data_IF_201982714274
#
_entry.id   IF_201982714274
#
_cell.length_a   1.000
_cell.length_b   1.000
_cell.length_c   1.000
_cell.angle_alpha   90.00
_cell.angle_beta   90.00
_cell.angle_gamma   90.00
#
_symmetry.space_group_name_H-M   'P 1'
#
loop_
_entity.id
_entity.type
_entity.pdbx_description
1 polymer ?
#
# COMPACT_ATOMS: atom_id res chain seq x y z
N UNK A 1 22.05 5.76 -10.96
CA UNK A 1 20.98 5.36 -10.87
C UNK A 1 20.05 6.16 -11.99
N UNK A 2 19.56 4.25 -12.99
CA UNK A 2 18.64 4.30 -14.09
C UNK A 2 17.37 4.17 -13.25
N UNK A 3 16.58 4.93 -13.68
CA UNK A 3 14.75 4.38 -13.61
C UNK A 3 14.00 4.00 -14.57
N UNK A 4 13.53 3.06 -14.22
CA UNK A 4 12.99 2.09 -15.44
C UNK A 4 11.35 1.94 -15.43
N UNK A 5 10.17 3.01 -15.72
CA UNK A 5 8.76 2.72 -15.43
C UNK A 5 8.38 1.77 -16.03
N UNK A 6 7.46 1.32 -15.50
CA UNK A 6 6.36 0.39 -15.60
C UNK A 6 4.84 0.29 -15.99
N UNK A 7 4.03 -0.45 -16.43
CA UNK A 7 2.77 -0.05 -16.42
C UNK A 7 1.95 -1.01 -15.61
N UNK A 8 2.83 -1.80 -15.24
CA UNK A 8 2.06 -2.88 -14.00
C UNK A 8 3.16 -3.09 -13.40
N UNK A 9 3.17 -3.76 -11.63
CA UNK A 9 3.74 -4.33 -11.02
C UNK A 9 4.38 -5.66 -11.50
N UNK A 10 3.46 -6.66 -11.55
CA UNK A 10 3.90 -7.84 -12.22
C UNK A 10 5.28 -7.81 -13.31
N UNK A 11 5.27 -7.13 -13.84
CA UNK A 11 6.54 -7.03 -14.75
C UNK A 11 7.27 -6.62 -14.27
N UNK A 12 7.87 -5.71 -13.02
CA UNK A 12 8.56 -5.50 -12.46
C UNK A 12 9.29 -6.19 -11.53
N UNK A 13 7.82 -7.21 -11.04
CA UNK A 13 8.55 -8.82 -10.19
C UNK A 13 9.09 -9.71 -11.40
N UNK A 14 8.93 -9.59 -12.52
CA UNK A 14 9.55 -10.69 -13.51
C UNK A 14 10.80 -9.95 -14.05
N UNK A 15 10.86 -8.90 -13.90
CA UNK A 15 12.54 -7.99 -14.19
C UNK A 15 13.35 -8.35 -12.89
N UNK A 16 12.91 -8.30 -11.90
CA UNK A 16 13.32 -7.97 -10.56
C UNK A 16 14.24 -9.75 -10.46
N UNK A 17 13.17 -10.52 -11.06
CA UNK A 17 13.74 -12.13 -10.77
C UNK A 17 14.54 -12.41 -11.35
N UNK A 18 14.44 -11.91 -12.91
CA UNK A 18 15.42 -12.29 -14.08
C UNK A 18 16.64 -11.22 -14.00
N UNK A 19 16.70 -10.49 -12.79
CA UNK A 19 18.46 -10.15 -12.71
C UNK A 19 18.21 -8.77 -13.34
N UNK A 20 17.72 -7.94 -14.65
CA UNK A 20 17.25 -7.00 -15.05
C UNK A 20 16.98 -5.76 -14.24
N UNK A 21 16.61 -5.96 -13.33
CA UNK A 21 16.49 -4.86 -12.25
C UNK A 21 17.00 -4.97 -11.11
N UNK A 22 17.42 -4.30 -10.23
CA UNK A 22 18.43 -4.35 -9.03
C UNK A 22 18.02 -4.26 -7.99
N UNK A 23 16.34 -3.46 -8.02
CA UNK A 23 15.36 -3.20 -7.01
C UNK A 23 13.82 -2.23 -7.50
N UNK A 24 13.01 -2.41 -6.78
CA UNK A 24 11.96 -1.41 -7.16
C UNK A 24 11.44 -0.47 -6.09
N UNK A 25 10.68 0.35 -6.16
CA UNK A 25 10.06 1.63 -5.35
C UNK A 25 8.43 1.10 -5.41
N UNK A 26 7.85 1.02 -4.89
CA UNK A 26 6.48 0.84 -4.77
C UNK A 26 5.85 0.73 -3.55
N UNK A 27 4.46 0.45 -3.41
CA UNK A 27 3.66 0.65 -2.01
C UNK A 27 4.30 -0.77 -1.12
N UNK A 28 4.07 -0.75 0.18
CA UNK A 28 4.62 -1.49 1.00
C UNK A 28 3.97 -3.00 0.82
N UNK A 29 2.57 -2.57 1.20
CA UNK A 29 1.48 -3.49 0.82
C UNK A 29 1.58 -4.30 -0.02
N UNK A 30 1.64 -3.97 -0.86
CA UNK A 30 1.94 -4.26 -2.28
C UNK A 30 2.88 -5.08 -2.90
N UNK A 31 3.82 -4.81 -2.43
CA UNK A 31 5.58 -5.31 -2.57
C UNK A 31 5.51 -6.51 -1.48
N UNK A 32 4.86 -6.25 -0.50
CA UNK A 32 4.71 -7.46 1.32
C UNK A 32 3.36 -8.71 1.00
N UNK A 33 2.63 -8.17 0.14
CA UNK A 33 1.46 -9.06 0.14
C UNK A 33 1.57 -9.80 -1.26
N UNK A 34 1.92 -9.04 -2.54
CA UNK A 34 1.95 -9.55 -3.49
C UNK A 34 3.46 -10.28 -4.15
N UNK A 35 4.24 -9.93 -3.48
CA UNK A 35 5.86 -10.83 -3.82
C UNK A 35 6.50 -11.05 -3.08
N UNK A 36 6.69 -10.37 -1.70
CA UNK A 36 7.51 -10.83 -0.28
C UNK A 36 7.00 -12.14 0.32
N UNK A 37 5.98 -12.07 0.50
CA UNK A 37 5.44 -13.48 1.26
C UNK A 37 5.11 -14.66 0.19
N UNK A 38 5.16 -14.49 -1.10
CA UNK A 38 5.49 -15.65 -2.05
C UNK A 38 6.54 -16.89 -1.84
N UNK A 39 6.78 -17.64 -2.62
CA UNK A 39 7.94 -18.15 -2.09
C UNK A 39 9.10 -17.72 -3.19
N UNK A 40 8.65 -16.88 -4.42
CA UNK A 40 9.33 -16.09 -5.38
C UNK A 40 9.75 -15.09 -4.76
N UNK A 41 9.46 -14.16 -3.09
CA UNK A 41 10.28 -13.26 -3.00
C UNK A 41 11.10 -13.52 -1.50
N UNK A 42 11.23 -14.62 -1.03
CA UNK A 42 12.10 -15.28 -0.16
C UNK A 42 13.53 -14.41 -0.30
N UNK A 43 14.41 -14.25 -0.51
CA UNK A 43 15.44 -14.12 -1.33
C UNK A 43 16.19 -12.08 -1.61
N UNK A 44 14.18 -12.19 -1.17
CA UNK A 44 14.51 -10.16 -1.28
C UNK A 44 13.62 -9.80 -0.26
N UNK A 45 14.05 -8.28 0.06
CA UNK A 45 14.13 -7.72 1.31
C UNK A 45 13.65 -6.29 1.34
N UNK A 46 12.65 -5.81 1.82
CA UNK A 46 12.51 -4.26 2.09
C UNK A 46 14.28 -3.54 2.78
N UNK A 47 14.27 -2.86 2.04
CA UNK A 47 15.63 -1.98 2.32
C UNK A 47 14.95 -0.64 2.62
N UNK A 48 15.98 0.45 3.57
CA UNK A 48 15.60 1.95 3.23
C UNK A 48 14.92 2.06 4.17
N UNK A 49 14.89 3.58 4.15
CA UNK A 49 13.30 4.53 5.16
C UNK A 49 11.89 4.37 4.36
N UNK A 50 10.95 4.53 5.13
CA UNK A 50 9.80 4.57 5.12
C UNK A 50 9.80 6.18 3.66
N UNK A 51 9.25 5.92 2.51
CA UNK A 51 8.89 6.91 1.91
C UNK A 51 7.69 7.77 2.22
N UNK A 52 7.53 8.76 3.66
CA UNK A 52 6.48 9.24 2.94
C UNK A 52 6.65 11.41 2.69
N UNK A 53 6.23 11.24 1.53
CA UNK A 53 6.57 12.76 1.38
C UNK A 53 4.84 12.83 0.61
N UNK A 54 4.65 14.08 1.74
CA UNK A 54 2.69 14.35 0.97
C UNK A 54 3.14 14.58 -0.17
N UNK A 55 3.70 15.81 -0.37
CA UNK A 55 3.55 16.18 -2.21
C UNK A 55 3.91 15.47 -3.07
N UNK A 56 4.76 14.20 -3.16
CA UNK A 56 4.44 12.99 -3.91
C UNK A 56 2.98 11.96 -3.69
N UNK A 57 3.05 11.34 -2.57
CA UNK A 57 2.13 10.33 -2.23
C UNK A 57 1.19 10.55 -1.58
N UNK A 58 0.32 12.03 -1.45
CA UNK A 58 -0.38 12.87 -0.33
C UNK A 58 -0.04 12.00 1.13
N UNK A 59 -1.76 12.49 2.02
CA UNK A 59 -1.29 11.75 3.05
C UNK A 59 -2.32 11.02 3.39
N UNK A 60 -2.00 9.71 2.22
CA UNK A 60 -2.84 8.40 2.98
C UNK A 60 -4.09 7.88 1.43
N UNK A 61 -4.60 6.99 1.70
CA UNK A 61 -5.50 6.27 0.73
C UNK A 61 -6.95 6.63 0.83
N UNK A 62 -7.45 6.84 -0.20
CA UNK A 62 -8.91 7.60 -0.08
C UNK A 62 -9.81 6.96 -1.06
N UNK A 63 -11.33 7.24 -0.32
CA UNK A 63 -12.13 6.60 -1.39
C UNK A 63 -12.63 7.77 -2.33
N UNK A 64 -12.33 7.28 -3.96
CA UNK A 64 -12.81 7.85 -5.12
C UNK A 64 -14.78 8.26 -4.86
N UNK A 65 -14.94 8.99 -5.17
CA UNK A 65 -16.32 9.07 -5.20
C UNK A 65 -16.87 10.69 -6.02
N UNK A 66 -17.98 10.80 -6.53
CA UNK A 66 -18.26 12.06 -7.55
C UNK A 66 -18.30 13.09 -6.93
N UNK A 67 -17.77 13.76 -7.34
CA UNK A 67 -17.99 15.39 -6.81
C UNK A 67 -19.21 15.80 -6.85
N UNK A 68 -19.10 16.32 -5.45
CA UNK A 68 -21.08 16.73 -5.40
C UNK A 68 -21.53 16.21 -4.44
N UNK A 69 -21.45 14.55 -4.44
CA UNK A 69 -21.66 13.58 -3.66
C UNK A 69 -21.14 13.85 -1.95
N UNK A 70 -21.36 15.05 -1.33
CA UNK A 70 -21.52 15.28 -0.10
C UNK A 70 -21.99 14.63 1.48
N UNK A 71 -23.07 14.00 0.61
CA UNK A 71 -24.17 12.73 1.62
C UNK A 71 -22.98 11.69 1.81
N UNK A 72 -22.91 11.46 0.79
CA UNK A 72 -21.52 9.81 0.82
C UNK A 72 -20.44 10.17 1.28
N UNK A 73 -19.76 10.99 1.29
CA UNK A 73 -18.90 11.57 1.86
C UNK A 73 -18.83 11.46 3.39
N UNK A 74 -20.33 11.89 3.55
CA UNK A 74 -20.35 12.31 5.31
C UNK A 74 -20.39 10.74 6.02
N UNK A 75 -21.22 10.04 5.00
CA UNK A 75 -21.35 8.57 5.61
C UNK A 75 -20.11 7.42 5.71
N UNK A 76 -19.21 7.65 4.81
CA UNK A 76 -18.11 6.69 4.32
C UNK A 76 -17.24 7.56 6.00
N UNK A 77 -17.20 8.78 5.86
CA UNK A 77 -16.03 9.37 7.10
C UNK A 77 -16.49 9.21 8.37
N UNK A 78 -18.04 9.14 8.34
CA UNK A 78 -19.00 9.01 9.72
C UNK A 78 -18.51 7.15 10.18
N UNK A 79 -18.68 5.93 8.96
CA UNK A 79 -18.21 4.54 8.98
C UNK A 79 -16.87 4.31 9.67
N UNK A 80 -15.69 5.22 8.88
CA UNK A 80 -14.78 4.69 9.32
C UNK A 80 -14.47 5.39 10.79
N UNK A 81 -14.54 6.31 11.12
CA UNK A 81 -14.75 6.74 12.56
C UNK A 81 -14.96 5.64 13.60
N UNK A 82 -16.42 5.24 13.20
CA UNK A 82 -16.97 4.18 13.95
C UNK A 82 -16.16 3.12 13.54
N UNK A 83 -16.10 2.26 12.76
CA UNK A 83 -14.82 1.13 12.95
C UNK A 83 -13.63 1.21 13.75
N UNK A 84 -12.71 2.28 13.67
CA UNK A 84 -11.51 2.65 14.54
C UNK A 84 -12.06 2.73 15.86
N UNK A 85 -13.37 3.29 16.40
CA UNK A 85 -13.67 3.84 17.54
C UNK A 85 -13.68 2.21 18.25
N UNK A 86 -14.67 1.42 17.49
CA UNK A 86 -15.26 0.24 18.39
C UNK A 86 -14.00 -0.78 17.72
N UNK A 87 -13.28 -0.95 17.56
CA UNK A 87 -11.75 -1.59 17.56
C UNK A 87 -12.20 -2.57 16.15
N UNK A 88 -13.09 -2.65 15.16
CA UNK A 88 -13.16 -3.22 14.15
C UNK A 88 -12.52 -3.55 13.61
N UNK A 89 -11.64 -1.72 12.96
CA UNK A 89 -11.07 -1.64 12.03
C UNK A 89 -8.96 -2.46 12.52
N UNK A 90 -9.01 -2.64 13.69
CA UNK A 90 -7.73 -2.76 14.28
C UNK A 90 -8.13 -4.72 14.56
N UNK A 91 -9.32 -5.37 14.90
CA UNK A 91 -9.58 -6.68 14.38
C UNK A 91 -9.18 -7.20 13.26
N UNK A 92 -9.49 -6.29 12.30
CA UNK A 92 -9.44 -6.46 10.65
C UNK A 92 -8.05 -6.72 10.03
N UNK A 93 -7.30 -5.64 10.52
CA UNK A 93 -6.31 -5.22 10.06
C UNK A 93 -5.08 -6.58 10.87
N UNK A 94 -5.14 -6.76 12.07
CA UNK A 94 -4.32 -7.76 12.64
C UNK A 94 -4.37 -8.62 12.14
N UNK A 95 -5.50 -9.24 10.98
CA UNK A 95 -5.95 -10.50 10.31
C UNK A 95 -5.10 -10.86 9.63
N UNK A 96 -4.81 -9.42 8.67
CA UNK A 96 -3.66 -9.83 7.45
C UNK A 96 -2.93 -9.28 7.30
N UNK A 97 -2.51 -7.72 8.57
CA UNK A 97 -1.30 -7.70 8.53
C UNK A 97 -0.54 -6.90 9.74
N UNK A 98 0.58 -7.11 9.77
CA UNK A 98 1.43 -7.00 11.13
C UNK A 98 1.47 -6.02 11.59
N UNK A 99 1.30 -4.86 10.34
CA UNK A 99 1.39 -3.70 10.94
C UNK A 99 0.29 -3.12 10.87
N UNK A 100 -0.22 -1.09 11.04
CA UNK A 100 -1.12 -0.91 11.40
C UNK A 100 -1.02 -0.07 10.12
N UNK A 101 -2.05 -0.40 9.04
CA UNK A 101 -2.09 -0.09 7.29
C UNK A 101 -3.08 1.84 7.55
N UNK A 102 -3.31 1.70 8.52
CA UNK A 102 -4.11 2.90 8.61
C UNK A 102 -2.98 4.34 8.39
N UNK A 103 -2.16 4.31 9.32
CA UNK A 103 -1.14 4.78 9.40
C UNK A 103 -1.54 5.86 11.03
N UNK A 104 -0.17 6.28 11.58
CA UNK A 104 -0.32 7.32 12.96
C UNK A 104 -0.92 8.54 11.94
#
# INVERSE_FOLDING_TARGET
MIVTPYEAQDQVYLDIKSGRLDGTVADVLEVTGGFLSKPEGKDYVLVGPELFIPKYFGTGAGFAIRKGDAALKKELNAAIKTIRSNGSYKKINDKYFKIDVYGG
#
